data_IF_470132332652
#
_entry.id   IF_470132332652
#
_cell.length_a   1.000
_cell.length_b   1.000
_cell.length_c   1.000
_cell.angle_alpha   90.00
_cell.angle_beta   90.00
_cell.angle_gamma   90.00
#
_symmetry.space_group_name_H-M   'P 1'
#
loop_
_entity.id
_entity.type
_entity.pdbx_description
1 polymer ?
#
# COMPACT_ATOMS: atom_id res chain seq x y z
N UNK A 1 6.21 2.19 -10.93
CA UNK A 1 6.55 3.62 -9.89
C UNK A 1 6.69 2.99 -8.32
N UNK A 2 6.44 2.40 -7.88
CA UNK A 2 6.60 1.56 -6.71
C UNK A 2 6.43 1.80 -5.60
N UNK A 3 5.14 3.26 -5.88
CA UNK A 3 3.63 3.30 -4.51
C UNK A 3 2.84 2.24 -4.45
N UNK A 4 2.44 2.06 -3.53
CA UNK A 4 1.58 0.91 -2.57
C UNK A 4 0.16 1.82 -2.77
N UNK A 5 -0.60 0.86 -3.79
CA UNK A 5 -2.50 1.18 -3.82
C UNK A 5 -3.30 0.84 -2.65
N UNK A 6 -3.12 1.60 -1.93
CA UNK A 6 -4.49 1.46 -0.76
C UNK A 6 -5.65 1.93 -1.17
N UNK A 7 -7.06 0.71 -0.57
CA UNK A 7 -7.84 0.97 -0.87
C UNK A 7 -8.49 1.08 0.27
N UNK A 8 -9.33 1.81 0.81
CA UNK A 8 -10.55 1.83 2.38
C UNK A 8 -11.46 0.72 1.93
N UNK A 9 -12.05 -0.23 2.56
CA UNK A 9 -12.49 -1.12 2.96
C UNK A 9 -14.40 -0.57 2.09
N UNK A 10 -14.85 -1.64 1.87
CA UNK A 10 -15.84 -1.52 1.11
C UNK A 10 -17.10 -0.37 2.31
N UNK A 11 -17.61 1.05 2.03
CA UNK A 11 -18.51 1.72 2.88
C UNK A 11 -17.74 2.37 3.90
N UNK A 12 -15.93 2.22 3.51
CA UNK A 12 -15.52 3.05 4.18
C UNK A 12 -14.76 4.64 3.47
N UNK A 13 -14.47 5.83 4.32
CA UNK A 13 -14.06 6.52 3.62
C UNK A 13 -13.06 7.54 4.61
N UNK A 14 -12.43 8.93 3.80
CA UNK A 14 -11.74 9.85 4.95
C UNK A 14 -13.17 10.13 5.85
N UNK A 15 -13.91 10.16 5.55
CA UNK A 15 -14.94 11.29 5.87
C UNK A 15 -15.88 10.44 7.13
N UNK A 16 -16.06 9.30 6.78
CA UNK A 16 -16.56 7.91 7.70
C UNK A 16 -15.63 7.67 8.69
N UNK A 17 -14.33 7.27 8.76
CA UNK A 17 -13.40 7.50 9.25
C UNK A 17 -12.47 8.69 10.31
N UNK A 18 -13.41 9.52 9.76
CA UNK A 18 -12.90 11.11 10.54
C UNK A 18 -11.85 11.83 10.29
N UNK A 19 -10.65 11.50 9.31
CA UNK A 19 -9.56 11.67 9.20
C UNK A 19 -9.82 12.84 8.31
N UNK A 20 -8.95 13.55 8.91
CA UNK A 20 -8.48 15.32 8.55
C UNK A 20 -7.73 15.62 7.50
N UNK A 21 -6.58 14.74 7.55
CA UNK A 21 -5.26 14.33 6.39
C UNK A 21 -4.44 15.23 7.71
N UNK A 22 -4.25 15.95 8.76
CA UNK A 22 -3.33 16.42 9.21
C UNK A 22 -2.55 15.43 10.63
N UNK A 23 -3.15 13.92 10.04
CA UNK A 23 -2.48 13.05 11.18
C UNK A 23 -1.35 12.21 10.59
N UNK A 24 -1.09 11.67 11.51
CA UNK A 24 0.62 11.44 11.08
C UNK A 24 -0.01 9.50 10.95
N UNK A 25 0.09 9.03 9.49
CA UNK A 25 -0.29 7.80 9.04
C UNK A 25 1.62 6.93 9.08
N UNK A 26 0.73 5.85 9.91
CA UNK A 26 1.89 4.32 9.71
C UNK A 26 1.30 3.42 9.19
N UNK A 27 1.65 2.76 8.08
CA UNK A 27 1.60 1.63 7.67
C UNK A 27 2.49 0.91 6.95
N UNK A 28 2.74 -0.22 7.86
CA UNK A 28 3.44 -1.83 8.31
C UNK A 28 2.84 -2.60 6.71
N UNK A 29 3.94 -2.71 5.40
CA UNK A 29 3.25 -2.87 4.44
C UNK A 29 4.43 -4.99 5.00
N UNK A 30 3.87 -5.90 4.22
CA UNK A 30 4.74 -6.79 4.98
C UNK A 30 5.94 -6.96 3.61
N UNK A 31 6.63 -7.46 3.78
CA UNK A 31 8.03 -7.63 2.99
C UNK A 31 7.33 -8.39 1.93
N UNK A 32 6.72 -9.53 2.18
CA UNK A 32 6.04 -10.20 0.73
C UNK A 32 4.71 -10.04 1.08
N UNK A 33 3.67 -8.82 0.69
CA UNK A 33 2.76 -8.99 0.16
C UNK A 33 1.68 -9.73 -0.99
N UNK A 34 0.58 -10.11 -0.67
CA UNK A 34 -0.40 -10.51 -1.22
C UNK A 34 -1.13 -9.68 -1.83
N UNK A 35 -2.19 -10.38 -3.32
CA UNK A 35 -2.87 -9.86 -3.92
C UNK A 35 -4.40 -9.38 -2.75
N UNK A 36 -4.06 -8.50 -3.43
CA UNK A 36 -5.97 -7.72 -2.17
C UNK A 36 -5.33 -7.80 -0.92
N UNK A 37 -4.25 -8.07 -0.41
CA UNK A 37 -4.18 -8.45 1.22
C UNK A 37 -4.64 -6.95 2.36
N UNK A 38 -5.09 -7.35 3.23
CA UNK A 38 -5.61 -6.50 4.16
C UNK A 38 -4.27 -6.01 4.95
N UNK A 39 -4.18 -4.47 5.08
CA UNK A 39 -2.81 -3.79 5.86
C UNK A 39 -3.65 -3.07 6.95
N UNK A 40 -3.23 -3.09 8.24
CA UNK A 40 -3.46 -2.18 8.99
C UNK A 40 -2.82 -0.27 8.97
N UNK A 41 -2.89 0.22 8.70
CA UNK A 41 -3.12 1.54 8.90
C UNK A 41 -3.27 2.37 10.42
N UNK A 42 -1.94 2.80 11.16
CA UNK A 42 -1.76 3.47 12.39
C UNK A 42 -1.93 4.74 12.64
N UNK A 43 -2.97 5.56 13.21
CA UNK A 43 -3.45 7.11 12.60
C UNK A 43 -2.79 7.70 14.19
N UNK A 44 -1.73 8.59 14.27
CA UNK A 44 -1.41 9.12 15.88
C UNK A 44 -2.09 10.58 14.87
N UNK A 45 -2.54 11.06 16.77
CA UNK A 45 -3.35 12.43 16.46
C UNK A 45 -4.56 12.99 16.03
N UNK A 46 -5.41 11.53 15.31
CA UNK A 46 -6.53 11.38 14.88
C UNK A 46 -7.88 11.41 15.86
N UNK A 47 -8.67 11.23 15.45
CA UNK A 47 -10.18 10.76 16.25
C UNK A 47 -9.49 8.68 16.26
N UNK A 48 -9.12 8.47 15.31
CA UNK A 48 -9.13 6.83 15.08
C UNK A 48 -7.48 6.55 15.31
N UNK A 49 -7.63 5.24 16.12
CA UNK A 49 -6.63 4.76 16.36
C UNK A 49 -5.57 4.13 15.51
N UNK A 50 -6.54 3.41 14.95
CA UNK A 50 -5.80 2.87 13.80
C UNK A 50 -7.00 2.03 12.53
N UNK A 51 -6.80 2.10 11.21
CA UNK A 51 -8.17 1.30 10.32
C UNK A 51 -7.51 0.16 9.35
N UNK A 52 -8.62 -0.63 8.90
CA UNK A 52 -7.61 -1.77 8.09
C UNK A 52 -8.33 -1.05 6.33
N UNK A 53 -7.14 -1.22 5.15
CA UNK A 53 -7.57 -1.05 3.73
C UNK A 53 -6.78 -1.81 2.94
N UNK A 54 -7.09 -2.63 1.96
CA UNK A 54 -6.96 -3.32 1.10
C UNK A 54 -5.44 -3.24 0.09
N UNK A 55 -4.48 -3.51 0.08
CA UNK A 55 -3.32 -3.19 -0.74
C UNK A 55 -3.91 -3.77 -2.46
N UNK A 56 -4.20 -2.90 -3.12
CA UNK A 56 -4.41 -2.86 -4.85
C UNK A 56 -2.95 -4.13 -5.56
N UNK A 57 -2.91 -4.63 -4.97
CA UNK A 57 -2.03 -5.39 -5.93
C UNK A 57 -3.04 -6.58 -6.68
N UNK A 58 -3.31 -6.05 -7.79
CA UNK A 58 -4.34 -6.89 -8.20
C UNK A 58 -3.79 -8.42 -9.26
N UNK A 59 -2.16 -8.41 -9.48
CA UNK A 59 -1.71 -9.33 -10.18
C UNK A 59 -0.25 -9.50 -9.44
N UNK A 60 0.48 -10.86 -9.43
CA UNK A 60 1.65 -10.85 -9.06
C UNK A 60 3.01 -10.16 -10.09
N UNK A 61 2.20 -9.97 -11.19
CA UNK A 61 3.31 -9.05 -11.46
C UNK A 61 3.61 -7.82 -11.27
N UNK A 62 2.28 -7.10 -10.35
CA UNK A 62 2.25 -5.88 -9.60
C UNK A 62 3.27 -6.35 -8.32
N UNK A 63 3.50 -7.22 -7.70
CA UNK A 63 3.87 -7.38 -6.80
C UNK A 63 5.10 -7.61 -7.09
N UNK A 64 5.47 -8.55 -7.76
CA UNK A 64 6.83 -8.27 -8.83
C UNK A 64 7.85 -7.02 -9.06
N UNK A 65 6.92 -6.32 -9.44
CA UNK A 65 7.20 -4.30 -10.15
C UNK A 65 7.44 -3.71 -8.43
N UNK A 66 6.30 -4.06 -7.36
CA UNK A 66 6.61 -3.65 -6.12
C UNK A 66 7.78 -3.87 -5.58
N UNK A 67 8.58 -5.16 -5.40
CA UNK A 67 9.68 -5.62 -5.16
C UNK A 67 10.48 -4.77 -5.49
N UNK A 68 10.99 -4.78 -6.79
CA UNK A 68 12.13 -4.43 -7.46
C UNK A 68 11.91 -2.33 -7.63
N UNK A 69 11.09 -2.15 -7.04
CA UNK A 69 10.82 -0.31 -6.23
C UNK A 69 10.45 0.08 -7.67
N UNK A 70 9.81 -0.79 -8.98
CA UNK A 70 9.15 0.22 -10.07
C UNK A 70 9.63 -1.02 -11.12
N UNK A 71 8.42 -0.68 -12.29
CA UNK A 71 8.70 -1.55 -13.36
C UNK A 71 10.13 -1.31 -14.05
N UNK A 72 10.43 0.04 -14.15
CA UNK A 72 12.22 0.40 -14.68
C UNK A 72 12.96 -0.22 -14.27
N UNK A 73 13.16 -0.04 -12.90
CA UNK A 73 14.23 -1.01 -12.09
C UNK A 73 14.03 -2.23 -12.29
N UNK A 74 12.91 -3.25 -12.47
CA UNK A 74 12.87 -4.60 -12.99
C UNK A 74 13.12 -4.45 -14.39
N UNK A 75 12.93 -4.16 -15.17
CA UNK A 75 13.48 -4.01 -16.62
C UNK A 75 15.25 -3.68 -16.87
N UNK A 76 15.51 -2.39 -16.03
CA UNK A 76 16.88 -2.84 -15.72
C UNK A 76 17.95 -3.21 -15.33
N UNK A 77 17.19 -4.20 -14.08
CA UNK A 77 18.02 -5.37 -13.85
C UNK A 77 18.58 -6.36 -14.60
N UNK A 78 16.73 -6.80 -15.27
CA UNK A 78 17.16 -7.81 -16.01
C UNK A 78 17.81 -7.53 -16.76
N UNK A 79 17.94 -6.65 -17.88
CA UNK A 79 18.75 -6.59 -19.35
C UNK A 79 20.19 -6.36 -18.82
N UNK A 80 20.59 -6.14 -17.31
CA UNK A 80 22.05 -6.24 -16.75
C UNK A 80 22.34 -7.65 -16.71
N UNK A 81 21.17 -8.35 -16.35
CA UNK A 81 21.09 -9.92 -16.20
C UNK A 81 21.69 -10.69 -17.49
N UNK A 82 21.26 -10.21 -18.29
CA UNK A 82 21.25 -10.65 -19.83
C UNK A 82 22.90 -10.01 -20.24
#
# INVERSE_FOLDING_TARGET
MGVVPLQFLPGQSAASLGLTGEEIYSVEIPEAPRTHELVTVKVSGGAVPSFQVTARFDTEVDLTYYRHGGILNYMIRKMIQE
#
